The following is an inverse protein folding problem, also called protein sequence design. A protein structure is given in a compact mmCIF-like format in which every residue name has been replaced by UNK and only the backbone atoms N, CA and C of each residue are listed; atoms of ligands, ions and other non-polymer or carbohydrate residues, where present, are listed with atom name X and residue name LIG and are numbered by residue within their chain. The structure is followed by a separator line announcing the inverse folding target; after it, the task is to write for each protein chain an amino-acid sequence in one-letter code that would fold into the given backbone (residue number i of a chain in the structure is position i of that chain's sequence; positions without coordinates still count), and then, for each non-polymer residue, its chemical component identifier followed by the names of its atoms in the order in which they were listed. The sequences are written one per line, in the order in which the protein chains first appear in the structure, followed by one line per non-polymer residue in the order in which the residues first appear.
data_IF_453279238873
#
_entry.id   IF_453279238873
#
_cell.length_a   1.000
_cell.length_b   1.000
_cell.length_c   1.000
_cell.angle_alpha   90.00
_cell.angle_beta   90.00
_cell.angle_gamma   90.00
#
_symmetry.space_group_name_H-M   'P 1'
#
loop_
_entity.id
_entity.type
_entity.pdbx_description
1 polymer ?
#
# COMPACT_ATOMS: atom_id res chain seq x y z
N UNK A 1 -16.93 90.94 -21.36
CA UNK A 1 -16.27 89.55 -20.93
C UNK A 1 -16.84 88.29 -20.56
N UNK A 2 -16.78 87.28 -21.14
CA UNK A 2 -16.73 85.79 -20.38
C UNK A 2 -16.31 84.85 -21.69
N UNK A 3 -14.35 85.04 -21.36
CA UNK A 3 -14.16 83.94 -21.80
C UNK A 3 -12.37 83.10 -21.17
N UNK A 4 -12.76 83.13 -19.94
CA UNK A 4 -11.32 82.56 -18.95
C UNK A 4 -11.65 81.54 -18.11
N UNK A 5 -13.12 81.34 -17.98
CA UNK A 5 -13.65 79.92 -17.39
C UNK A 5 -13.43 78.82 -17.74
N UNK A 6 -13.59 78.52 -18.83
CA UNK A 6 -13.64 77.25 -19.83
C UNK A 6 -12.46 76.71 -19.92
N UNK A 7 -11.62 76.84 -19.84
CA UNK A 7 -9.90 76.46 -19.97
C UNK A 7 -9.54 75.55 -18.80
N UNK A 8 -9.64 76.14 -17.54
CA UNK A 8 -9.35 75.41 -16.33
C UNK A 8 -10.09 74.01 -15.98
N UNK A 9 -11.54 74.25 -16.46
CA UNK A 9 -12.20 73.00 -16.46
C UNK A 9 -11.90 71.96 -17.09
N UNK A 10 -11.19 71.42 -18.58
CA UNK A 10 -10.81 71.00 -19.44
C UNK A 10 -9.58 70.45 -19.29
N UNK A 11 -9.07 71.32 -18.40
CA UNK A 11 -7.31 71.01 -18.17
C UNK A 11 -7.33 69.65 -17.15
N UNK A 12 -8.08 70.34 -15.90
CA UNK A 12 -8.46 69.48 -14.79
C UNK A 12 -9.29 68.30 -15.02
N UNK A 13 -10.14 67.58 -15.59
CA UNK A 13 -10.87 66.40 -16.48
C UNK A 13 -9.64 65.63 -17.19
N UNK A 14 -9.23 65.87 -17.82
CA UNK A 14 -8.04 65.51 -18.62
C UNK A 14 -6.93 65.13 -18.00
N UNK A 15 -6.69 65.68 -17.08
CA UNK A 15 -5.58 65.38 -15.83
C UNK A 15 -6.54 63.89 -14.65
N UNK A 16 -7.49 64.46 -14.83
CA UNK A 16 -8.07 62.74 -13.66
C UNK A 16 -8.29 62.29 -14.12
N UNK A 17 -8.88 62.44 -15.76
CA UNK A 17 -9.29 60.62 -16.81
C UNK A 17 -7.46 60.01 -16.97
N UNK A 18 -6.58 60.64 -17.01
CA UNK A 18 -5.51 60.50 -17.21
C UNK A 18 -4.63 59.56 -16.14
N UNK A 19 -5.13 60.16 -14.70
CA UNK A 19 -4.68 59.13 -13.46
C UNK A 19 -5.36 57.91 -13.39
N UNK A 20 -6.98 58.23 -13.68
CA UNK A 20 -7.85 56.91 -13.60
C UNK A 20 -6.90 56.15 -14.30
N UNK A 21 -6.98 56.12 -15.28
CA UNK A 21 -6.07 55.05 -16.76
C UNK A 21 -5.29 54.21 -16.27
N UNK A 22 -3.92 55.13 -15.69
CA UNK A 22 -3.12 54.75 -15.06
C UNK A 22 -3.30 53.82 -13.44
N UNK A 23 -3.81 54.52 -12.91
CA UNK A 23 -4.62 53.64 -11.20
C UNK A 23 -4.98 52.05 -12.30
N UNK A 24 -6.20 52.13 -13.19
CA UNK A 24 -6.67 51.11 -13.25
C UNK A 24 -5.48 50.06 -14.39
N UNK A 25 -4.38 50.62 -14.87
CA UNK A 25 -3.48 49.46 -15.58
C UNK A 25 -2.79 49.07 -14.96
N UNK A 26 -2.51 49.93 -13.68
CA UNK A 26 -1.21 49.04 -12.55
C UNK A 26 -2.49 47.94 -11.79
N UNK A 27 -3.37 48.24 -11.48
CA UNK A 27 -4.37 47.51 -10.53
C UNK A 27 -4.65 45.95 -11.94
N UNK A 28 -4.75 46.07 -12.64
CA UNK A 28 -4.83 45.16 -13.79
C UNK A 28 -3.58 44.35 -14.10
N UNK A 29 -2.37 44.99 -14.03
CA UNK A 29 -1.02 44.37 -13.95
C UNK A 29 -0.67 43.57 -12.86
N UNK A 30 -1.15 44.03 -11.26
CA UNK A 30 -0.93 43.50 -10.06
C UNK A 30 -1.91 42.06 -10.00
N UNK A 31 -2.73 43.02 -10.48
CA UNK A 31 -4.14 41.27 -10.33
C UNK A 31 -3.62 39.51 -11.73
N UNK A 32 -3.07 40.83 -12.34
CA UNK A 32 -2.92 39.61 -13.49
C UNK A 32 -1.08 39.04 -12.80
N UNK A 33 0.08 39.57 -12.32
CA UNK A 33 1.09 38.82 -11.47
C UNK A 33 0.24 38.63 -10.13
N UNK A 34 -0.75 38.43 -9.74
CA UNK A 34 -0.98 38.20 -8.62
C UNK A 34 -1.80 35.97 -8.70
N UNK A 35 -2.92 36.71 -10.54
CA UNK A 35 -2.97 35.07 -10.82
C UNK A 35 -1.99 34.83 -11.67
N UNK A 36 -1.01 34.93 -11.75
CA UNK A 36 0.54 34.10 -12.27
C UNK A 36 1.09 33.81 -11.07
N UNK A 37 0.85 34.46 -9.52
CA UNK A 37 2.04 33.71 -8.44
C UNK A 37 0.37 32.67 -8.07
N UNK A 38 -0.67 32.10 -8.12
CA UNK A 38 -1.55 31.44 -7.97
C UNK A 38 -1.61 30.13 -8.66
N UNK A 39 -0.46 30.27 -9.65
CA UNK A 39 -0.22 28.93 -10.73
C UNK A 39 0.65 28.21 -10.02
N UNK A 40 0.95 27.81 -8.76
CA UNK A 40 1.74 26.41 -8.65
C UNK A 40 1.37 25.34 -9.67
N UNK A 41 2.52 24.82 -9.59
CA UNK A 41 2.14 23.46 -11.17
C UNK A 41 1.52 22.54 -9.81
N UNK A 42 0.43 22.52 -10.05
CA UNK A 42 -0.22 21.24 -9.70
C UNK A 42 0.71 19.83 -10.51
N UNK A 43 1.99 19.55 -9.39
CA UNK A 43 2.77 18.36 -10.29
C UNK A 43 1.49 16.98 -10.38
N UNK A 44 1.30 16.41 -11.37
CA UNK A 44 0.19 15.72 -11.50
C UNK A 44 0.59 14.45 -10.96
N UNK A 45 0.08 13.95 -9.53
CA UNK A 45 0.02 12.74 -8.90
C UNK A 45 0.80 11.54 -9.88
N UNK A 46 2.02 11.03 -9.54
CA UNK A 46 2.43 9.93 -10.15
C UNK A 46 1.00 8.96 -10.39
N UNK A 47 1.26 7.66 -11.26
CA UNK A 47 0.21 6.80 -11.26
C UNK A 47 0.35 6.04 -10.56
N UNK A 48 1.54 4.94 -10.08
CA UNK A 48 1.81 3.88 -8.87
C UNK A 48 1.15 4.76 -7.86
N UNK A 49 2.08 6.11 -7.35
CA UNK A 49 1.13 6.89 -5.83
C UNK A 49 -0.33 7.17 -6.20
N UNK A 50 -1.09 7.70 -7.38
CA UNK A 50 -2.25 7.55 -6.91
C UNK A 50 -3.18 6.36 -7.04
N UNK A 51 -2.65 5.18 -7.35
CA UNK A 51 -3.40 3.78 -6.81
C UNK A 51 -2.86 3.33 -5.92
N UNK A 52 -1.65 3.46 -5.11
CA UNK A 52 -1.03 2.71 -3.94
C UNK A 52 -1.62 3.43 -2.74
N UNK A 53 -1.54 4.73 -2.92
CA UNK A 53 -1.18 5.60 -2.35
C UNK A 53 -2.95 5.98 -1.12
N UNK A 54 -2.86 4.46 -0.14
CA UNK A 54 -3.92 4.93 0.97
C UNK A 54 -3.22 4.17 1.89
N UNK A 55 -3.25 5.76 2.80
CA UNK A 55 -2.39 5.90 4.30
C UNK A 55 -3.24 5.93 5.42
N UNK A 56 -3.49 4.16 5.77
CA UNK A 56 -4.89 3.77 6.45
C UNK A 56 -4.09 2.80 6.90
N UNK A 57 -4.32 2.64 8.27
CA UNK A 57 -4.05 1.29 9.35
C UNK A 57 -4.11 -0.26 8.47
N UNK A 58 -2.96 -0.77 8.31
CA UNK A 58 -3.11 -2.07 7.16
C UNK A 58 -3.00 -1.81 5.80
N UNK A 59 -3.17 -0.27 5.41
CA UNK A 59 -2.85 0.19 3.96
C UNK A 59 -1.28 0.91 3.61
N UNK A 60 -0.96 1.46 2.49
CA UNK A 60 -0.31 1.61 2.06
C UNK A 60 -0.15 3.14 1.74
N UNK A 61 1.47 4.07 2.58
CA UNK A 61 1.90 5.00 2.13
C UNK A 61 2.49 5.58 0.96
N UNK A 62 2.83 6.52 0.06
CA UNK A 62 3.25 6.41 -1.02
C UNK A 62 4.33 8.04 -0.91
N UNK A 63 5.81 8.22 -0.47
CA UNK A 63 6.32 9.09 -0.63
C UNK A 63 7.01 9.64 -1.53
N UNK A 64 7.36 11.01 -2.05
CA UNK A 64 7.74 11.07 -2.96
C UNK A 64 9.40 11.81 -2.06
N UNK A 65 10.20 11.19 -2.76
CA UNK A 65 12.10 10.90 -2.20
C UNK A 65 12.83 12.32 -3.43
N UNK A 66 12.15 12.19 -4.54
CA UNK A 66 12.27 13.68 -5.14
C UNK A 66 13.61 12.80 -6.31
N UNK A 67 14.12 13.78 -7.09
CA UNK A 67 15.24 13.06 -8.60
C UNK A 67 16.29 12.93 -8.06
N UNK A 68 17.23 12.34 -8.83
CA UNK A 68 18.57 11.76 -8.62
C UNK A 68 19.01 10.33 -9.52
N UNK A 69 20.34 10.21 -9.68
CA UNK A 69 20.77 9.08 -9.97
C UNK A 69 21.00 7.78 -9.20
N UNK A 70 20.49 7.92 -8.44
CA UNK A 70 20.72 6.55 -7.10
C UNK A 70 19.84 6.41 -6.29
N UNK A 71 19.28 5.67 -6.19
CA UNK A 71 18.03 5.43 -5.60
C UNK A 71 18.15 5.71 -4.25
N UNK A 72 17.65 6.72 -2.76
CA UNK A 72 17.72 6.61 -1.83
C UNK A 72 17.60 5.91 -0.70
N UNK A 73 17.69 5.30 0.37
CA UNK A 73 17.82 4.44 1.23
C UNK A 73 17.00 5.34 2.22
N UNK A 74 15.83 4.30 2.26
CA UNK A 74 14.67 4.82 3.13
C UNK A 74 14.14 4.22 4.25
N UNK A 75 14.11 3.97 5.56
CA UNK A 75 13.25 3.21 6.55
C UNK A 75 11.83 4.13 7.05
N UNK A 76 11.32 2.81 7.32
CA UNK A 76 10.20 3.06 8.05
C UNK A 76 10.09 2.73 9.53
N UNK A 77 10.32 2.68 10.76
CA UNK A 77 10.18 2.43 12.38
C UNK A 77 11.32 1.42 12.13
N UNK A 78 12.42 1.89 11.56
CA UNK A 78 14.14 1.30 11.47
C UNK A 78 14.13 0.01 10.50
N UNK A 79 12.93 -0.35 9.74
CA UNK A 79 12.95 -1.32 8.62
C UNK A 79 13.32 -0.52 7.18
N UNK A 80 13.88 -0.81 6.29
CA UNK A 80 14.06 -1.14 5.11
C UNK A 80 12.81 -0.81 4.33
N UNK A 81 12.14 0.01 3.08
CA UNK A 81 11.33 0.02 2.81
C UNK A 81 11.80 0.15 1.16
N UNK A 82 10.58 -0.53 0.59
CA UNK A 82 10.47 -0.43 -0.92
C UNK A 82 10.69 0.91 -1.79
N UNK A 83 11.72 1.19 -2.60
CA UNK A 83 11.90 2.24 -3.35
C UNK A 83 12.10 2.12 -4.76
N UNK A 84 11.36 2.82 -5.62
CA UNK A 84 11.40 2.73 -6.58
C UNK A 84 11.55 3.68 -7.87
N UNK A 85 11.38 4.00 -9.01
CA UNK A 85 11.56 5.06 -9.93
C UNK A 85 10.06 4.85 -10.21
N UNK A 86 9.26 6.54 -10.27
CA UNK A 86 7.75 6.24 -10.46
C UNK A 86 8.28 7.41 -12.10
N UNK A 87 7.34 7.00 -12.50
CA UNK A 87 7.13 7.82 -13.78
C UNK A 87 7.76 9.68 -14.10
N UNK A 88 8.33 10.06 -14.88
CA UNK A 88 9.14 11.43 -14.52
C UNK A 88 10.44 11.33 -13.90
N UNK A 89 10.92 9.98 -14.11
CA UNK A 89 12.48 9.82 -13.34
C UNK A 89 12.71 9.65 -11.77
N UNK A 90 11.18 10.30 -10.68
CA UNK A 90 11.09 10.88 -9.38
C UNK A 90 11.34 9.31 -9.02
N UNK A 91 12.00 9.26 -7.67
CA UNK A 91 12.00 8.13 -6.82
C UNK A 91 11.05 8.40 -5.44
N UNK A 92 10.66 7.15 -4.95
CA UNK A 92 9.01 7.03 -4.79
C UNK A 92 9.19 6.36 -3.58
N UNK A 93 9.01 6.47 -2.33
CA UNK A 93 9.27 5.19 -0.98
C UNK A 93 7.67 5.08 -1.23
N UNK A 94 7.56 3.34 -1.01
CA UNK A 94 6.31 2.83 -0.72
C UNK A 94 6.33 1.83 0.63
N UNK A 95 5.44 2.35 1.74
CA UNK A 95 5.79 2.29 2.57
C UNK A 95 4.24 1.36 3.40
N UNK A 96 4.53 0.10 3.67
CA UNK A 96 3.36 -1.00 4.61
C UNK A 96 3.28 0.08 5.56
N UNK A 97 2.14 0.31 5.83
CA UNK A 97 1.63 0.50 7.72
C UNK A 97 0.95 -0.54 8.39
N UNK A 98 1.64 -1.28 9.64
CA UNK A 98 0.80 -1.81 10.31
C UNK A 98 -0.32 -1.90 10.58
N UNK A 99 -1.37 -2.50 10.64
CA UNK A 99 -3.02 -2.56 11.51
C UNK A 99 -2.77 -2.03 12.55
N UNK A 100 -1.74 -2.20 13.70
CA UNK A 100 -1.19 -1.80 14.86
C UNK A 100 -0.83 0.25 15.19
N UNK A 101 -0.94 0.33 13.64
CA UNK A 101 -0.33 1.58 13.68
C UNK A 101 -2.25 2.80 13.96
N UNK A 102 -1.99 3.73 15.09
CA UNK A 102 -3.35 4.47 14.88
C UNK A 102 -3.34 5.02 14.25
N UNK A 103 -4.27 6.04 13.39
CA UNK A 103 -4.15 6.72 12.85
C UNK A 103 -3.42 8.36 13.31
N UNK A 104 -3.23 9.52 12.60
CA UNK A 104 -2.27 10.56 13.04
C UNK A 104 -0.87 10.43 12.06
N UNK A 105 0.09 11.78 12.67
CA UNK A 105 1.25 11.73 11.87
C UNK A 105 2.18 10.57 11.92
N UNK A 106 2.88 10.17 11.05
CA UNK A 106 4.15 9.31 11.37
C UNK A 106 5.07 9.62 10.42
N UNK A 107 6.33 9.37 9.90
CA UNK A 107 7.54 9.83 9.41
C UNK A 107 8.34 8.54 9.02
N UNK A 108 8.86 8.96 7.72
CA UNK A 108 9.97 7.96 7.56
C UNK A 108 11.52 8.79 7.46
N UNK A 109 12.35 8.22 7.70
CA UNK A 109 13.53 8.27 7.29
C UNK A 109 14.07 8.01 5.74
N UNK A 110 14.56 9.06 5.22
CA UNK A 110 15.48 8.97 3.67
C UNK A 110 15.89 9.67 3.04
N UNK A 111 17.07 9.09 2.46
CA UNK A 111 18.68 10.20 1.87
C UNK A 111 18.93 11.10 3.53
N UNK A 112 19.02 11.09 4.79
CA UNK A 112 18.86 11.56 5.36
C UNK A 112 18.46 12.58 5.79
N UNK A 113 16.93 12.45 5.09
CA UNK A 113 16.01 13.50 6.24
C UNK A 113 14.68 12.59 6.70
N UNK A 114 13.96 13.74 7.03
CA UNK A 114 12.79 13.03 7.70
C UNK A 114 11.84 13.51 6.74
N UNK A 115 10.54 12.34 6.37
CA UNK A 115 9.66 13.06 5.70
C UNK A 115 8.62 12.41 6.84
N UNK A 116 7.36 13.52 6.23
CA UNK A 116 6.11 12.95 7.13
C UNK A 116 5.52 12.94 6.37
N UNK A 117 4.59 12.33 7.06
CA UNK A 117 2.80 11.34 5.86
C UNK A 117 2.01 11.30 6.98
N UNK A 118 0.33 11.66 6.84
CA UNK A 118 -0.21 11.24 7.92
C UNK A 118 -1.21 9.78 7.83
N UNK A 119 -1.58 8.86 8.50
CA UNK A 119 -2.30 7.74 8.88
C UNK A 119 -3.50 8.41 9.15
N UNK A 120 -4.79 7.98 7.85
CA UNK A 120 -6.20 8.58 8.22
C UNK A 120 -6.52 6.91 8.63
N UNK A 121 -8.07 7.32 9.07
CA UNK A 121 -8.72 6.40 10.04
C UNK A 121 -9.80 5.15 8.89
N UNK A 122 -9.19 4.22 9.29
CA UNK A 122 -10.48 3.19 8.62
C UNK A 122 -11.00 1.88 10.09
N UNK A 123 -12.22 2.07 9.50
CA UNK A 123 -12.87 0.19 10.27
C UNK A 123 -12.71 -0.35 9.60
N UNK A 124 -12.40 -1.89 10.40
CA UNK A 124 -12.54 -3.07 10.36
C UNK A 124 -13.63 -3.97 10.69
N UNK A 125 -14.36 -4.58 9.94
CA UNK A 125 -15.70 -5.70 10.10
C UNK A 125 -15.29 -5.99 10.57
N UNK A 126 -16.46 -6.91 11.82
CA UNK A 126 -16.19 -7.85 13.16
C UNK A 126 -16.89 -8.92 12.09
N UNK A 127 -16.18 -10.34 12.26
CA UNK A 127 -16.23 -11.42 11.61
C UNK A 127 -16.21 -12.78 13.21
N UNK A 128 -17.24 -13.43 13.59
CA UNK A 128 -17.58 -14.29 14.48
C UNK A 128 -17.80 -15.56 13.72
N UNK A 129 -16.70 -16.52 14.16
CA UNK A 129 -17.04 -17.92 13.72
C UNK A 129 -16.79 -18.98 14.40
N UNK A 130 -17.88 -19.89 14.56
CA UNK A 130 -17.79 -21.03 15.70
C UNK A 130 -16.94 -22.26 14.82
N UNK A 131 -15.77 -22.26 15.48
CA UNK A 131 -14.64 -23.90 14.96
C UNK A 131 -15.20 -24.93 16.09
N UNK A 132 -15.60 -25.70 15.26
CA UNK A 132 -15.43 -27.62 15.74
C UNK A 132 -14.39 -27.70 16.93
N UNK A 133 -13.28 -27.80 16.03
CA UNK A 133 -11.88 -28.11 16.31
C UNK A 133 -11.53 -26.89 17.87
N UNK A 134 -11.91 -27.43 19.09
CA UNK A 134 -11.14 -26.67 20.55
C UNK A 134 -9.63 -26.28 20.09
N UNK A 135 -8.61 -27.23 19.31
CA UNK A 135 -7.12 -27.07 19.35
C UNK A 135 -6.62 -25.39 18.26
N UNK A 136 -7.70 -25.47 17.19
CA UNK A 136 -7.37 -24.37 16.54
C UNK A 136 -8.20 -22.86 16.94
N UNK A 137 -8.86 -23.41 18.60
CA UNK A 137 -9.10 -21.79 19.06
C UNK A 137 -7.91 -21.53 20.41
N UNK A 138 -8.53 -22.57 21.18
CA UNK A 138 -6.87 -22.67 22.00
C UNK A 138 -6.19 -24.03 22.34
N UNK A 139 -5.29 -24.21 21.21
CA UNK A 139 -4.33 -24.68 21.12
C UNK A 139 -3.48 -25.69 22.50
N UNK A 140 -3.33 -27.11 22.52
CA UNK A 140 -2.59 -27.69 23.88
C UNK A 140 -1.05 -26.97 23.43
N UNK A 141 -0.50 -27.18 25.14
CA UNK A 141 0.72 -27.11 25.10
C UNK A 141 2.06 -27.31 23.88
N UNK A 142 1.37 -28.33 23.65
CA UNK A 142 2.34 -29.08 22.63
C UNK A 142 1.99 -28.52 21.16
N UNK A 143 1.26 -27.90 20.99
CA UNK A 143 0.76 -27.08 19.69
C UNK A 143 1.11 -25.98 19.80
N UNK A 144 1.08 -24.74 21.08
CA UNK A 144 1.66 -23.79 21.25
C UNK A 144 2.81 -23.50 21.43
N UNK A 145 4.22 -25.11 21.17
CA UNK A 145 5.33 -24.91 20.91
C UNK A 145 5.40 -24.98 19.78
N UNK A 146 4.81 -26.17 18.95
CA UNK A 146 4.98 -26.07 17.65
C UNK A 146 4.59 -24.52 16.96
N UNK A 147 3.82 -24.02 17.03
CA UNK A 147 2.72 -22.73 16.89
C UNK A 147 4.52 -21.29 17.00
N UNK A 148 4.92 -21.85 17.90
CA UNK A 148 6.08 -20.66 18.11
C UNK A 148 6.84 -20.49 17.14
N UNK A 149 7.61 -22.15 16.80
CA UNK A 149 8.95 -22.28 15.87
C UNK A 149 8.47 -21.59 14.48
N UNK A 150 6.64 -21.96 14.05
CA UNK A 150 6.00 -21.63 12.89
C UNK A 150 6.65 -20.02 12.63
N UNK A 151 5.90 -19.63 14.00
CA UNK A 151 5.71 -17.86 13.75
C UNK A 151 7.01 -17.50 13.57
N UNK A 152 7.74 -18.03 13.94
CA UNK A 152 9.62 -17.24 14.42
C UNK A 152 9.77 -17.63 12.90
N UNK A 153 9.89 -18.75 11.91
CA UNK A 153 10.24 -19.01 10.45
C UNK A 153 9.75 -18.24 9.84
N UNK A 154 8.20 -17.97 9.66
CA UNK A 154 7.13 -17.29 8.98
C UNK A 154 7.66 -15.55 8.81
N UNK A 155 8.19 -15.42 10.12
CA UNK A 155 8.55 -13.75 10.76
C UNK A 155 9.93 -13.86 9.79
N UNK A 156 10.69 -14.63 9.98
CA UNK A 156 11.94 -14.32 9.41
C UNK A 156 11.35 -14.10 7.96
N UNK A 157 10.89 -14.85 7.20
CA UNK A 157 10.73 -15.13 5.80
C UNK A 157 10.15 -13.48 5.29
N UNK A 158 9.21 -12.93 6.04
CA UNK A 158 8.61 -11.43 5.75
C UNK A 158 9.48 -10.15 6.46
N UNK A 159 10.41 -11.03 7.57
CA UNK A 159 11.92 -9.66 7.53
C UNK A 159 13.18 -9.98 6.25
N UNK A 160 13.26 -10.48 5.30
CA UNK A 160 13.73 -10.68 4.29
C UNK A 160 13.42 -9.22 3.10
N UNK A 161 14.91 -8.66 2.94
CA UNK A 161 14.99 -7.19 2.00
C UNK A 161 15.93 -7.41 0.75
N UNK A 162 15.92 -8.22 -0.07
CA UNK A 162 16.54 -8.66 -1.03
C UNK A 162 16.20 -7.05 -2.18
N UNK A 163 17.61 -6.53 -2.81
CA UNK A 163 18.01 -5.64 -3.62
C UNK A 163 17.24 -6.01 -4.90
N UNK A 164 16.52 -7.26 -5.22
CA UNK A 164 15.65 -6.89 -6.25
C UNK A 164 14.92 -5.83 -6.76
N UNK A 165 14.83 -5.42 -7.65
CA UNK A 165 13.73 -4.55 -8.18
C UNK A 165 12.50 -5.29 -8.81
N UNK A 166 10.82 -5.26 -7.77
CA UNK A 166 10.00 -5.95 -7.97
C UNK A 166 9.77 -5.59 -9.36
N UNK A 167 9.10 -6.82 -10.11
CA UNK A 167 8.69 -6.47 -11.86
C UNK A 167 7.51 -5.72 -11.91
N UNK A 168 6.66 -6.06 -11.33
CA UNK A 168 5.51 -4.73 -10.86
C UNK A 168 5.13 -4.64 -9.85
N UNK A 169 4.39 -3.67 -9.32
CA UNK A 169 3.86 -3.00 -8.37
C UNK A 169 2.24 -3.17 -8.09
N UNK A 170 1.96 -3.54 -9.25
CA UNK A 170 0.44 -3.76 -9.26
C UNK A 170 0.51 -5.06 -9.60
N UNK A 171 -0.35 -5.81 -8.41
CA UNK A 171 -0.61 -7.37 -8.51
C UNK A 171 -1.47 -8.01 -9.28
N UNK A 172 -1.23 -8.93 -10.12
CA UNK A 172 -2.29 -9.75 -10.33
C UNK A 172 -2.81 -10.56 -9.33
N UNK A 173 -4.30 -10.15 -9.78
CA UNK A 173 -4.75 -11.92 -8.59
C UNK A 173 -4.59 -12.99 -9.06
N UNK A 174 -4.07 -14.06 -7.52
CA UNK A 174 -3.53 -15.02 -7.60
C UNK A 174 -4.20 -16.15 -8.19
N UNK A 175 -6.07 -15.66 -8.14
CA UNK A 175 -6.73 -17.10 -9.05
C UNK A 175 -7.85 -15.90 -9.58
N UNK A 176 -8.58 -16.98 -10.33
CA UNK A 176 -9.66 -15.94 -11.08
C UNK A 176 -10.98 -16.48 -9.97
N UNK A 177 -11.66 -15.46 -9.45
CA UNK A 177 -12.52 -15.56 -8.39
C UNK A 177 -13.22 -14.31 -7.43
N UNK A 178 -14.07 -14.84 -6.90
CA UNK A 178 -14.74 -13.20 -6.27
C UNK A 178 -13.86 -13.14 -4.96
N UNK A 179 -14.07 -12.14 -3.93
CA UNK A 179 -13.52 -12.05 -3.03
C UNK A 179 -14.58 -12.57 -2.17
N UNK A 180 -14.11 -13.31 -1.11
CA UNK A 180 -14.93 -13.81 0.15
C UNK A 180 -14.90 -13.31 1.18
N UNK A 181 -13.57 -13.14 2.08
CA UNK A 181 -13.21 -12.22 2.98
C UNK A 181 -11.77 -11.08 2.93
N UNK A 182 -12.44 -9.89 3.24
CA UNK A 182 -11.51 -8.74 3.33
C UNK A 182 -10.53 -8.79 4.14
N UNK A 183 -9.03 -8.28 3.79
CA UNK A 183 -7.94 -7.76 5.06
C UNK A 183 -8.83 -7.06 6.07
N UNK A 184 -7.95 -7.20 7.49
CA UNK A 184 -8.58 -6.36 8.70
C UNK A 184 -9.61 -6.89 9.20
N UNK A 185 -10.34 -7.68 8.60
CA UNK A 185 -11.33 -8.46 9.55
C UNK A 185 -10.80 -8.35 11.21
N UNK A 186 -11.79 -7.90 12.44
CA UNK A 186 -11.45 -8.46 13.62
C UNK A 186 -12.44 -9.74 13.30
N UNK A 187 -11.57 -11.28 13.72
CA UNK A 187 -11.76 -11.80 14.06
C UNK A 187 -11.99 -12.72 15.59
N UNK A 188 -13.33 -13.43 15.58
CA UNK A 188 -13.55 -13.78 17.09
C UNK A 188 -13.81 -15.15 16.52
N UNK A 189 -12.80 -16.06 17.20
CA UNK A 189 -13.35 -17.96 16.99
C UNK A 189 -14.27 -17.98 18.37
N UNK A 190 -15.12 -18.96 18.34
CA UNK A 190 -15.99 -19.35 19.27
C UNK A 190 -15.87 -18.14 21.02
N UNK A 191 -16.23 -16.89 20.13
CA UNK A 191 -16.09 -15.61 21.50
C UNK A 191 -15.42 -14.95 21.71
N UNK A 192 -13.78 -15.44 21.19
CA UNK A 192 -12.60 -15.38 21.86
C UNK A 192 -12.17 -14.07 20.52
N UNK A 193 -11.55 -13.26 20.84
CA UNK A 193 -10.62 -11.84 19.75
C UNK A 193 -9.48 -12.78 19.29
N UNK A 194 -9.24 -12.69 18.11
CA UNK A 194 -7.68 -13.41 17.80
C UNK A 194 -6.96 -12.28 16.70
N UNK A 195 -6.09 -12.31 15.77
CA UNK A 195 -5.10 -11.60 15.62
C UNK A 195 -6.52 -11.43 13.92
N UNK A 196 -5.98 -9.75 13.66
CA UNK A 196 -7.14 -9.78 12.46
C UNK A 196 -6.68 -10.78 11.20
N UNK A 197 -7.85 -10.70 10.25
CA UNK A 197 -7.32 -11.11 9.12
C UNK A 197 -6.36 -10.70 8.08
N UNK A 198 -4.84 -10.73 7.98
CA UNK A 198 -3.81 -10.27 7.88
C UNK A 198 -3.82 -10.09 6.05
N UNK A 199 -4.73 -11.00 5.12
CA UNK A 199 -4.41 -11.27 3.66
C UNK A 199 -6.26 -10.90 3.49
N UNK A 200 -5.86 -11.66 1.74
CA UNK A 200 -7.66 -11.28 1.17
C UNK A 200 -8.01 -13.23 0.80
N UNK A 201 -8.94 -13.51 1.05
CA UNK A 201 -9.59 -15.03 0.73
C UNK A 201 -10.52 -14.82 -0.82
N UNK A 202 -10.33 -15.66 -1.37
CA UNK A 202 -10.90 -15.58 -3.13
C UNK A 202 -11.77 -17.25 -2.26
N UNK A 203 -12.80 -17.09 -2.51
CA UNK A 203 -13.84 -18.19 -3.08
C UNK A 203 -13.77 -19.21 -4.02
N UNK A 204 -12.88 -20.02 -4.10
CA UNK A 204 -12.54 -20.72 -5.12
C UNK A 204 -12.09 -22.00 -5.23
N UNK A 205 -12.74 -23.04 -5.64
CA UNK A 205 -12.83 -24.60 -5.06
C UNK A 205 -11.29 -25.32 -5.57
N UNK A 206 -11.31 -26.00 -4.68
CA UNK A 206 -10.07 -27.17 -4.64
C UNK A 206 -9.85 -27.75 -5.39
N UNK A 207 -8.27 -27.52 -6.01
CA UNK A 207 -7.56 -27.87 -7.38
C UNK A 207 -7.31 -26.66 -7.97
N UNK A 208 -8.01 -25.26 -8.14
CA UNK A 208 -8.09 -24.36 -8.88
C UNK A 208 -6.51 -23.98 -8.80
N UNK A 209 -5.42 -23.62 -9.81
CA UNK A 209 -4.58 -23.27 -10.09
C UNK A 209 -4.04 -21.70 -9.11
N UNK A 210 -3.28 -21.65 -8.73
CA UNK A 210 -2.67 -20.52 -7.99
C UNK A 210 -1.48 -20.27 -8.36
N UNK A 211 -1.70 -18.48 -9.42
CA UNK A 211 -0.55 -18.01 -9.76
C UNK A 211 0.07 -16.88 -9.42
N UNK A 212 1.77 -16.78 -9.05
CA UNK A 212 2.25 -15.43 -8.84
C UNK A 212 1.78 -14.54 -9.19
N UNK A 213 1.49 -13.19 -8.63
CA UNK A 213 1.00 -12.42 -8.85
C UNK A 213 2.09 -11.31 -9.42
N UNK A 214 3.24 -11.64 -9.56
CA UNK A 214 4.91 -10.81 -10.12
C UNK A 214 5.49 -11.53 -9.86
N UNK A 215 6.68 -11.49 -10.70
CA UNK A 215 7.98 -12.35 -11.08
C UNK A 215 8.79 -12.42 -9.20
N UNK A 216 9.27 -13.59 -8.78
CA UNK A 216 9.67 -13.49 -7.63
C UNK A 216 10.65 -14.75 -7.46
N UNK A 217 11.05 -14.94 -6.53
CA UNK A 217 12.05 -15.76 -6.00
C UNK A 217 11.27 -16.58 -4.38
N UNK A 218 10.80 -17.73 -4.73
CA UNK A 218 10.58 -18.99 -3.96
C UNK A 218 11.50 -18.58 -2.27
N UNK A 219 10.61 -18.20 -1.60
CA UNK A 219 11.16 -18.16 -0.09
C UNK A 219 11.76 -18.72 1.18
N UNK A 220 10.24 -19.47 1.16
CA UNK A 220 10.09 -20.63 2.02
C UNK A 220 8.73 -21.60 1.50
N UNK A 221 8.57 -22.05 2.05
CA UNK A 221 7.69 -23.56 2.41
C UNK A 221 7.40 -24.46 3.23
N UNK A 222 6.35 -24.56 3.69
CA UNK A 222 5.77 -25.29 4.77
C UNK A 222 4.43 -25.74 5.19
N UNK A 223 4.26 -26.59 5.67
CA UNK A 223 2.84 -27.29 6.13
C UNK A 223 2.78 -26.83 7.65
N UNK A 224 2.16 -25.78 8.10
CA UNK A 224 2.03 -24.60 9.44
C UNK A 224 0.55 -25.62 10.13
N UNK A 225 0.53 -25.04 11.21
CA UNK A 225 -0.67 -25.73 12.21
C UNK A 225 -2.06 -24.63 11.49
N UNK A 226 -1.59 -23.38 11.59
CA UNK A 226 -2.47 -22.51 10.80
C UNK A 226 -2.87 -21.99 9.24
N UNK A 227 -1.59 -22.30 8.86
CA UNK A 227 -1.42 -21.65 7.27
C UNK A 227 -2.01 -23.10 6.73
N UNK A 228 -1.54 -24.28 7.27
CA UNK A 228 -1.62 -25.29 6.56
C UNK A 228 -0.40 -25.23 5.38
N UNK A 229 -0.53 -26.28 4.01
CA UNK A 229 0.33 -26.17 3.25
C UNK A 229 0.80 -24.45 2.96
N UNK A 230 1.75 -23.86 3.02
CA UNK A 230 2.40 -22.70 2.57
C UNK A 230 3.34 -22.38 1.64
N UNK A 231 3.19 -21.24 0.72
CA UNK A 231 4.55 -20.64 -0.16
C UNK A 231 4.56 -19.64 -0.03
N UNK A 232 5.74 -18.78 0.54
CA UNK A 232 6.40 -17.27 0.60
C UNK A 232 6.56 -16.88 -0.45
N UNK A 233 6.66 -16.17 -1.79
CA UNK A 233 7.45 -15.35 -2.55
C UNK A 233 8.21 -14.06 -2.09
N UNK A 234 9.08 -13.72 -2.51
CA UNK A 234 9.66 -12.18 -2.73
C UNK A 234 10.08 -11.72 -3.86
N UNK A 235 9.00 -10.72 -3.88
CA UNK A 235 9.07 -10.13 -5.64
C UNK A 235 9.85 -8.55 -5.31
N UNK A 236 11.15 -8.87 -4.26
CA UNK A 236 12.04 -7.78 -4.13
C UNK A 236 11.62 -6.71 -3.14
N UNK A 237 12.86 -6.30 -2.49
CA UNK A 237 12.91 -5.08 -1.47
C UNK A 237 11.74 -5.39 -0.28
N UNK A 238 11.61 -6.28 -0.11
CA UNK A 238 10.68 -6.28 1.29
C UNK A 238 8.75 -6.44 0.41
N UNK A 239 8.91 -6.60 -0.54
CA UNK A 239 7.33 -7.06 -0.72
C UNK A 239 7.09 -8.53 -1.28
N UNK A 240 6.66 -8.82 -0.51
CA UNK A 240 6.46 -10.65 -0.13
C UNK A 240 4.71 -10.90 -0.03
N UNK A 241 4.62 -12.09 -1.44
CA UNK A 241 2.91 -12.45 -0.98
C UNK A 241 3.54 -14.26 -0.06
N UNK A 242 2.51 -14.31 0.56
CA UNK A 242 2.01 -15.42 1.16
C UNK A 242 0.55 -16.10 0.57
N UNK A 243 0.81 -17.35 0.24
CA UNK A 243 -0.12 -18.37 -0.15
C UNK A 243 -0.14 -19.33 0.87
N UNK A 244 -1.48 -19.70 1.14
CA UNK A 244 -1.90 -21.11 2.25
C UNK A 244 -2.95 -21.66 2.16
N UNK A 245 -3.20 -22.38 2.51
CA UNK A 245 -4.43 -23.71 2.74
C UNK A 245 -4.64 -24.19 1.26
N UNK A 246 -3.03 -24.48 0.99
CA UNK A 246 -2.45 -25.32 -0.49
C UNK A 246 -3.23 -26.55 0.10
N UNK A 247 -3.75 -27.58 -1.20
CA UNK A 247 -3.73 -28.29 -1.34
C UNK A 247 -2.74 -29.42 -2.06
N UNK A 248 -1.77 -28.41 -2.76
CA UNK A 248 -0.45 -28.83 -3.90
C UNK A 248 0.38 -28.01 -3.62
N UNK A 249 1.70 -27.78 -3.30
CA UNK A 249 2.73 -27.25 -3.85
C UNK A 249 3.70 -27.71 -5.31
N UNK A 250 3.51 -27.03 -6.23
CA UNK A 250 4.23 -27.25 -7.33
C UNK A 250 5.33 -26.09 -7.47
N UNK A 251 5.93 -25.99 -6.56
CA UNK A 251 7.65 -25.23 -6.82
C UNK A 251 8.41 -25.44 -5.70
N UNK A 252 9.21 -25.18 -5.68
CA UNK A 252 10.25 -25.78 -5.22
C UNK A 252 11.14 -24.59 -4.27
N UNK A 253 11.87 -24.58 -3.22
CA UNK A 253 12.65 -23.47 -2.47
C UNK A 253 13.88 -22.68 -3.15
N UNK A 254 13.59 -21.44 -3.24
CA UNK A 254 14.88 -21.24 -3.99
C UNK A 254 14.38 -20.67 -5.41
N UNK A 255 12.99 -21.35 -5.75
CA UNK A 255 12.88 -21.12 -7.36
C UNK A 255 12.38 -19.65 -7.63
N UNK A 256 12.71 -19.50 -8.97
CA UNK A 256 12.85 -18.31 -9.38
C UNK A 256 11.33 -18.31 -10.62
N UNK A 257 10.05 -17.47 -10.42
CA UNK A 257 9.45 -17.53 -10.67
C UNK A 257 8.78 -16.17 -11.67
N UNK A 258 8.37 -16.60 -13.12
CA UNK A 258 7.39 -15.42 -13.41
C UNK A 258 6.37 -15.41 -13.39
N UNK A 259 6.21 -13.55 -13.59
CA UNK A 259 4.68 -13.50 -13.45
C UNK A 259 3.74 -14.63 -13.81
N UNK A 260 2.38 -14.49 -13.18
CA UNK A 260 1.26 -15.40 -13.80
C UNK A 260 2.32 -17.18 -13.67
N UNK A 261 3.16 -17.61 -13.16
CA UNK A 261 3.76 -19.15 -13.01
C UNK A 261 2.87 -19.95 -12.06
N UNK A 262 2.41 -20.91 -12.15
CA UNK A 262 1.59 -22.12 -11.47
C UNK A 262 2.60 -22.27 -10.07
N UNK A 263 2.25 -21.76 -8.92
CA UNK A 263 3.18 -21.90 -7.73
C UNK A 263 2.15 -23.52 -6.88
N UNK A 264 1.42 -23.59 -6.64
CA UNK A 264 0.13 -24.63 -6.50
C UNK A 264 -1.04 -24.83 -6.40
N UNK A 265 -1.54 -25.40 -6.04
CA UNK A 265 -3.24 -25.59 -5.71
C UNK A 265 -4.03 -25.35 -4.76
N UNK A 266 -5.43 -24.35 -4.48
CA UNK A 266 -5.89 -24.22 -3.58
C UNK A 266 -6.41 -25.53 -2.92
N UNK A 267 -6.32 -25.38 -1.52
CA UNK A 267 -7.21 -26.54 -0.63
C UNK A 267 -8.01 -25.93 0.45
N UNK A 268 -7.56 -27.06 1.76
CA UNK A 268 -8.29 -26.59 2.75
C UNK A 268 -7.55 -26.98 4.23
N UNK A 269 -5.93 -26.89 3.94
CA UNK A 269 -5.49 -26.91 4.84
C UNK A 269 -5.04 -26.32 6.18
N UNK A 270 -4.40 -26.55 7.29
CA UNK A 270 -4.52 -25.61 8.21
C UNK A 270 -6.08 -25.42 8.77
N UNK A 271 -6.06 -24.35 9.46
CA UNK A 271 -7.39 -23.74 10.16
C UNK A 271 -7.91 -23.27 8.78
N UNK A 272 -8.76 -23.91 8.15
CA UNK A 272 -9.81 -23.34 6.90
C UNK A 272 -11.03 -24.01 7.57
N UNK A 273 -12.53 -23.22 7.11
CA UNK A 273 -13.99 -23.95 7.15
C UNK A 273 -14.11 -24.39 5.86
N UNK A 274 -13.36 -24.30 4.96
CA UNK A 274 -13.35 -24.94 3.64
C UNK A 274 -12.53 -24.51 2.56
N UNK A 275 -12.31 -25.16 1.40
CA UNK A 275 -11.66 -24.78 -0.34
C UNK A 275 -11.70 -22.80 -0.11
N UNK A 276 -10.71 -22.71 -0.30
CA UNK A 276 -10.30 -21.12 -0.83
C UNK A 276 -9.44 -20.86 -0.61
N UNK A 277 -8.78 -19.52 -1.69
CA UNK A 277 -7.46 -19.12 -1.26
C UNK A 277 -7.02 -18.02 -0.61
N UNK A 278 -6.18 -17.96 0.79
CA UNK A 278 -5.80 -17.18 1.39
C UNK A 278 -4.65 -16.11 1.05
N UNK A 279 -4.11 -14.84 0.29
CA UNK A 279 -3.36 -14.09 -0.07
C UNK A 279 -3.12 -12.54 0.76
N UNK A 280 -1.62 -13.14 1.33
CA UNK A 280 -0.94 -11.73 2.11
C UNK A 280 -0.24 -11.08 1.40
N UNK A 281 -0.02 -10.22 1.36
CA UNK A 281 1.18 -9.04 0.59
C UNK A 281 1.98 -8.07 2.06
N UNK A 282 2.91 -8.36 2.07
CA UNK A 282 3.35 -7.49 2.90
C UNK A 282 4.51 -6.51 2.38
N UNK A 283 4.68 -5.59 2.86
CA UNK A 283 5.74 -4.53 2.52
C UNK A 283 6.25 -4.27 4.17
N UNK A 284 8.26 -3.97 4.09
CA UNK A 284 8.84 -3.39 5.26
C UNK A 284 8.12 -4.61 6.16
N UNK A 285 7.80 -5.86 6.57
CA UNK A 285 7.66 -6.28 7.66
C UNK A 285 6.10 -6.38 8.03
N UNK A 286 5.78 -5.32 7.53
CA UNK A 286 4.38 -4.99 7.59
C UNK A 286 3.00 -5.68 6.32
N UNK A 287 2.18 -7.09 7.29
CA UNK A 287 1.02 -7.21 6.35
C UNK A 287 0.33 -6.15 6.08
N UNK A 288 -0.28 -5.72 4.93
CA UNK A 288 -0.84 -4.87 4.28
C UNK A 288 -2.27 -5.38 3.48
N UNK A 289 -3.16 -4.28 3.24
CA UNK A 289 -4.22 -4.89 2.66
C UNK A 289 -3.96 -5.24 1.04
N UNK A 290 -4.03 -6.81 0.64
CA UNK A 290 -3.74 -6.89 -1.17
C UNK A 290 -4.52 -6.23 -2.04
N UNK A 291 -6.13 -5.75 -1.57
CA UNK A 291 -6.80 -4.96 -2.73
C UNK A 291 -6.40 -3.91 -3.00
N UNK A 292 -5.14 -3.20 -2.22
CA UNK A 292 -4.61 -1.83 -2.82
C UNK A 292 -3.94 -1.91 -4.24
N UNK A 293 -3.09 -3.21 -4.37
CA UNK A 293 -2.32 -3.74 -4.81
C UNK A 293 -2.78 -3.88 -6.74
N UNK A 294 -4.00 -4.54 -6.47
CA UNK A 294 -5.20 -5.36 -7.55
C UNK A 294 -6.49 -4.07 -7.81
N UNK A 295 -6.20 -3.04 -7.07
CA UNK A 295 -7.32 -2.27 -7.86
C UNK A 295 -8.99 -2.19 -7.28
N UNK A 296 -8.38 -3.22 -5.96
CA UNK A 296 -10.03 -3.60 -5.40
C UNK A 296 -10.21 -3.05 -3.95
N UNK A 297 -9.01 -2.07 -3.29
CA UNK A 297 -9.40 -1.39 -1.66
C UNK A 297 -10.26 -0.55 -1.95
N UNK A 298 -11.08 -1.25 -1.17
CA UNK A 298 -12.13 0.07 -0.51
C UNK A 298 -12.17 0.93 0.97
N UNK A 299 -12.26 1.96 0.60
CA UNK A 299 -11.65 2.97 1.84
C UNK A 299 -12.73 2.77 3.22
#
# INVERSE_FOLDING_TARGET
MPTFIRRSELCSRSLMAANIREQSSLLRSALLALLLCLALPVQAEGFITRLLNKPVPGGVAVLDLGDGPVAPQARYQGKPVLVVKEEGQRWIAIVGIPLTVKPGPQQIEAGGRTLNFQVGTKRYREQHITLKNQEQVNPSPKNLARIERELAEQTRAYQQFSPRQPSNLLLDKPVAGPLSSPFGVRRFFNGEERNPHAGLDFAVGAGTPIKAPAAGKVILIGDYFFNGRTVFVDHGQGLISMFCHLSKVEVQLGQELARGAVLGRVGSTGRATGPHMHWNVSLNDARVDPAIFIGAFKP
#
